data_IF_730686139779
#
_entry.id   IF_730686139779
#
_cell.length_a   1.000
_cell.length_b   1.000
_cell.length_c   1.000
_cell.angle_alpha   90.00
_cell.angle_beta   90.00
_cell.angle_gamma   90.00
#
_symmetry.space_group_name_H-M   'P 1'
#
loop_
_entity.id
_entity.type
_entity.pdbx_description
1 polymer ?
#
# COMPACT_ATOMS: atom_id res chain seq x y z
N UNK A 1 -9.26 13.66 18.06
CA UNK A 1 -9.73 12.35 17.30
C UNK A 1 -8.79 11.73 16.22
N UNK A 2 -8.20 10.82 16.10
CA UNK A 2 -7.15 10.22 15.85
C UNK A 2 -8.43 9.42 14.43
N UNK A 3 -7.80 9.02 12.98
CA UNK A 3 -8.71 8.75 12.18
C UNK A 3 -8.61 7.22 11.75
N UNK A 4 -9.27 6.22 11.40
CA UNK A 4 -9.19 5.01 11.04
C UNK A 4 -9.19 5.36 9.79
N UNK A 5 -7.27 3.82 9.23
CA UNK A 5 -7.41 4.22 7.74
C UNK A 5 -7.21 2.75 7.42
N UNK A 6 -7.85 1.47 7.19
CA UNK A 6 -7.41 0.16 6.59
C UNK A 6 -7.00 0.34 4.89
N UNK A 7 -5.61 -0.19 4.84
CA UNK A 7 -4.78 -0.57 3.88
C UNK A 7 -4.89 -1.94 3.24
N UNK A 8 -5.13 -1.65 2.13
CA UNK A 8 -5.60 -2.97 0.68
C UNK A 8 -4.96 -2.21 -0.53
N UNK A 9 -4.52 -3.66 -0.98
CA UNK A 9 -3.93 -3.71 -2.27
C UNK A 9 -5.10 -3.79 -3.41
N UNK A 10 -6.18 -3.16 -3.41
CA UNK A 10 -7.00 -3.16 -4.72
C UNK A 10 -6.35 -1.64 -5.48
N UNK A 11 -6.59 -1.85 -6.92
CA UNK A 11 -6.28 -0.59 -7.76
C UNK A 11 -7.26 -0.12 -7.81
N UNK A 12 -8.38 -0.04 -7.49
CA UNK A 12 -9.86 1.00 -7.65
C UNK A 12 -10.03 1.85 -6.43
N UNK A 13 -9.15 1.63 -5.21
CA UNK A 13 -9.13 2.40 -4.50
C UNK A 13 -8.21 3.18 -4.61
N UNK A 14 -8.35 4.56 -3.67
CA UNK A 14 -7.27 5.85 -3.77
C UNK A 14 -5.79 5.51 -3.00
N UNK A 15 -5.05 6.01 -3.83
CA UNK A 15 -3.80 5.58 -3.26
C UNK A 15 -3.61 6.58 -1.56
N UNK A 16 -2.48 6.34 -0.86
CA UNK A 16 -2.30 6.76 0.50
C UNK A 16 -0.97 7.90 -0.08
N UNK A 17 -1.72 9.64 0.22
CA UNK A 17 -0.63 10.55 -0.16
C UNK A 17 0.03 10.71 0.65
N UNK A 18 -0.12 10.38 2.16
CA UNK A 18 0.91 10.68 3.07
C UNK A 18 0.49 9.90 4.18
N UNK A 19 1.47 9.94 5.26
CA UNK A 19 1.26 8.75 6.27
C UNK A 19 1.79 9.73 7.62
N UNK A 20 0.34 9.91 8.38
CA UNK A 20 0.04 10.91 9.19
C UNK A 20 0.27 10.17 10.73
N UNK A 21 0.42 11.36 11.54
CA UNK A 21 0.65 10.36 12.94
C UNK A 21 -0.35 10.62 13.73
N UNK A 22 -1.66 11.06 12.91
CA UNK A 22 -3.16 11.38 13.54
C UNK A 22 -3.49 10.56 12.78
N UNK A 23 -3.37 9.53 12.37
CA UNK A 23 -4.07 8.11 11.73
C UNK A 23 -3.70 6.67 12.11
N UNK A 24 -4.26 6.01 12.64
CA UNK A 24 -4.59 4.56 12.94
C UNK A 24 -4.65 3.66 11.59
N UNK A 25 -3.54 3.13 10.96
CA UNK A 25 -3.32 2.60 10.40
C UNK A 25 -3.46 0.77 9.97
N UNK A 26 -5.07 0.36 9.85
CA UNK A 26 -4.84 -0.97 10.10
C UNK A 26 -4.45 -2.28 8.63
N UNK A 27 -3.54 -3.06 9.12
CA UNK A 27 -3.32 -3.67 7.58
C UNK A 27 -3.92 -5.00 7.83
N UNK A 28 -4.68 -5.76 6.59
CA UNK A 28 -5.31 -6.85 6.50
C UNK A 28 -4.50 -8.35 6.77
N UNK A 29 -4.62 -8.42 7.89
CA UNK A 29 -3.72 -10.41 8.27
C UNK A 29 -3.96 -11.26 7.16
N UNK A 30 -4.96 -11.09 6.47
CA UNK A 30 -4.91 -12.01 5.31
C UNK A 30 -4.66 -11.65 3.99
N UNK A 31 -3.37 -12.32 3.47
CA UNK A 31 -2.93 -11.54 2.18
C UNK A 31 -3.44 -12.97 0.83
N UNK A 32 -4.44 -12.75 0.70
CA UNK A 32 -4.71 -14.02 -0.26
C UNK A 32 -4.57 -13.14 -1.98
N UNK A 33 -4.25 -13.96 -2.71
CA UNK A 33 -3.97 -13.58 -4.40
C UNK A 33 -5.45 -13.63 -5.08
N UNK A 34 -6.45 -13.72 -4.25
CA UNK A 34 -7.98 -13.77 -5.08
C UNK A 34 -8.45 -12.19 -4.57
N UNK A 35 -7.87 -11.39 -3.64
CA UNK A 35 -8.48 -10.06 -3.60
C UNK A 35 -9.76 -9.76 -2.52
N UNK A 36 -10.09 -11.03 -2.22
CA UNK A 36 -11.65 -11.43 -1.47
C UNK A 36 -11.26 -11.15 0.28
N UNK A 37 -10.38 -10.79 0.26
CA UNK A 37 -9.50 -10.88 1.92
C UNK A 37 -10.32 -9.98 3.18
N UNK A 38 -11.85 -9.99 3.18
CA UNK A 38 -12.54 -9.59 5.08
C UNK A 38 -12.57 -8.52 4.73
N UNK A 39 -13.66 -8.08 4.60
CA UNK A 39 -14.69 -6.90 4.67
C UNK A 39 -14.62 -6.10 3.19
N UNK A 40 -16.02 -6.64 2.69
CA UNK A 40 -16.06 -6.09 1.39
C UNK A 40 -16.07 -4.35 1.73
N UNK A 41 -15.74 -3.53 0.14
CA UNK A 41 -15.56 -2.50 0.74
C UNK A 41 -16.75 -1.80 1.01
N UNK A 42 -18.20 -2.19 0.68
CA UNK A 42 -19.24 -1.89 1.34
C UNK A 42 -19.60 -1.39 2.72
N UNK A 43 -18.74 -2.47 3.36
CA UNK A 43 -18.77 -2.50 5.18
C UNK A 43 -17.99 -1.83 5.75
N UNK A 44 -16.60 -1.18 5.25
CA UNK A 44 -16.04 -0.29 5.48
C UNK A 44 -16.55 1.25 5.03
N UNK A 45 -17.42 1.51 4.07
CA UNK A 45 -18.09 2.66 3.35
C UNK A 45 -19.23 2.50 4.84
N UNK A 46 -19.92 1.48 4.56
CA UNK A 46 -21.17 1.88 5.78
C UNK A 46 -20.86 1.95 6.98
N UNK A 47 -19.10 2.18 7.65
CA UNK A 47 -18.46 2.21 9.07
C UNK A 47 -17.65 3.70 9.18
N UNK A 48 -18.31 4.74 7.71
CA UNK A 48 -16.99 5.99 7.57
C UNK A 48 -15.87 5.54 7.70
N UNK A 49 -15.37 4.24 7.61
CA UNK A 49 -13.74 3.91 7.43
C UNK A 49 -13.19 4.29 6.46
N UNK A 50 -12.30 4.88 6.10
CA UNK A 50 -11.41 5.18 5.13
C UNK A 50 -10.62 4.21 4.77
N UNK A 51 -10.47 3.55 3.45
CA UNK A 51 -10.09 2.86 2.76
C UNK A 51 -9.10 2.92 1.87
N UNK A 52 -7.33 2.71 1.81
CA UNK A 52 -6.38 3.43 1.03
C UNK A 52 -5.38 2.30 0.77
N UNK A 53 -5.07 2.44 -0.59
CA UNK A 53 -3.62 1.50 -1.11
C UNK A 53 -2.42 2.23 -0.99
N UNK A 54 -1.46 1.16 -0.75
CA UNK A 54 -0.25 2.13 -1.24
C UNK A 54 -0.18 2.47 -2.67
N UNK A 55 0.86 3.62 -2.65
CA UNK A 55 0.96 4.16 -3.99
C UNK A 55 2.07 3.57 -4.61
N UNK A 56 1.90 2.69 -4.93
CA UNK A 56 2.94 1.69 -5.69
C UNK A 56 2.85 1.91 -7.46
N UNK A 57 1.97 2.25 -7.56
CA UNK A 57 1.57 2.32 -9.43
C UNK A 57 2.01 3.77 -9.72
N UNK A 58 1.66 4.80 -8.82
CA UNK A 58 1.91 6.08 -9.08
C UNK A 58 3.79 6.37 -9.18
N UNK A 59 4.58 5.87 -7.76
CA UNK A 59 5.89 5.96 -7.86
C UNK A 59 6.41 4.89 -7.91
N UNK A 60 6.55 4.34 -8.81
CA UNK A 60 6.97 3.05 -9.70
C UNK A 60 6.64 2.92 -10.38
N UNK A 61 7.51 2.57 -11.76
CA UNK A 61 7.33 1.72 -13.21
C UNK A 61 7.66 0.41 -13.45
N UNK A 62 6.51 0.18 -14.23
CA UNK A 62 6.53 -1.58 -14.33
C UNK A 62 8.26 -1.73 -15.82
N UNK A 63 8.50 -2.73 -15.05
CA UNK A 63 9.72 -3.30 -16.01
C UNK A 63 9.82 -4.40 -17.28
N UNK A 64 10.32 -4.89 -18.05
CA UNK A 64 9.68 -5.38 -19.05
C UNK A 64 9.21 -7.52 -18.58
N UNK A 65 10.38 -7.52 -17.82
CA UNK A 65 9.21 -8.80 -16.84
C UNK A 65 9.69 -8.78 -15.36
N UNK A 66 8.10 -9.30 -15.39
CA UNK A 66 7.62 -9.35 -13.88
C UNK A 66 6.68 -9.67 -13.69
N UNK A 67 5.75 -10.47 -12.34
CA UNK A 67 4.58 -10.47 -11.94
C UNK A 67 3.18 -9.60 -11.76
N UNK A 68 3.97 -7.94 -11.73
CA UNK A 68 3.74 -7.15 -11.76
C UNK A 68 2.53 -6.84 -10.17
N UNK A 69 2.83 -7.52 -9.63
CA UNK A 69 1.46 -8.41 -8.50
C UNK A 69 2.03 -6.92 -7.29
N UNK A 70 0.67 -6.32 -7.01
CA UNK A 70 0.97 -4.66 -5.92
C UNK A 70 0.35 -5.55 -4.92
N UNK A 71 0.23 -6.64 -4.23
CA UNK A 71 -0.02 -7.47 -3.33
C UNK A 71 1.65 -7.54 -2.84
N UNK A 72 1.36 -6.97 -1.76
CA UNK A 72 2.92 -6.86 -0.73
C UNK A 72 2.52 -7.65 0.80
N UNK A 73 3.33 -8.19 1.01
CA UNK A 73 3.38 -9.19 2.25
C UNK A 73 3.44 -8.18 3.60
N UNK A 74 2.47 -8.30 4.61
CA UNK A 74 2.12 -7.66 6.00
C UNK A 74 3.06 -7.32 6.31
N UNK A 75 4.59 -7.90 6.78
CA UNK A 75 5.59 -7.30 6.84
C UNK A 75 6.62 -6.46 5.63
N UNK A 76 5.82 -6.57 4.17
CA UNK A 76 6.71 -5.16 3.64
C UNK A 76 5.80 -3.74 3.74
N UNK A 77 4.71 -4.18 4.10
CA UNK A 77 3.58 -2.83 4.08
C UNK A 77 4.05 -2.40 5.48
N UNK A 78 4.54 -2.87 6.47
CA UNK A 78 4.65 -2.16 8.20
C UNK A 78 5.96 -1.50 7.34
N UNK A 79 7.20 -2.04 6.83
CA UNK A 79 8.49 -1.55 6.65
C UNK A 79 8.07 -0.46 5.74
N UNK A 80 7.48 -0.40 4.53
CA UNK A 80 7.06 0.48 3.83
C UNK A 80 6.53 1.84 4.44
N UNK A 81 5.57 1.81 5.22
CA UNK A 81 5.07 2.87 6.09
C UNK A 81 6.65 3.29 7.37
N UNK A 82 7.03 2.62 7.78
CA UNK A 82 8.17 2.76 8.49
C UNK A 82 9.14 3.78 8.12
N UNK A 83 9.37 3.49 6.76
CA UNK A 83 10.74 4.09 5.87
C UNK A 83 9.90 5.47 5.69
N UNK A 84 8.98 5.30 5.07
CA UNK A 84 8.20 6.65 5.06
C UNK A 84 7.82 7.58 5.91
N UNK A 85 7.36 7.24 7.02
CA UNK A 85 7.53 7.70 8.30
C UNK A 85 8.86 8.79 8.75
N UNK A 86 10.19 7.97 8.60
CA UNK A 86 11.47 8.70 8.51
C UNK A 86 11.89 9.56 6.63
N UNK A 87 11.75 8.94 5.58
CA UNK A 87 12.16 9.54 4.57
C UNK A 87 11.14 10.60 4.32
N UNK A 88 9.84 10.44 4.72
CA UNK A 88 8.88 11.27 3.69
C UNK A 88 8.55 10.99 2.41
N UNK A 89 9.38 10.35 1.95
CA UNK A 89 9.25 10.05 0.42
C UNK A 89 8.59 8.33 -0.22
N UNK A 90 8.12 8.37 -1.18
CA UNK A 90 7.32 6.86 -1.40
C UNK A 90 8.29 6.54 -2.33
N UNK A 91 9.02 7.30 -3.87
CA UNK A 91 10.16 6.86 -4.35
C UNK A 91 10.99 6.04 -3.51
N UNK A 92 11.47 6.68 -2.38
CA UNK A 92 12.32 5.85 -1.94
C UNK A 92 12.19 4.96 -1.14
N UNK A 93 11.29 4.83 -0.33
CA UNK A 93 10.15 3.82 0.94
C UNK A 93 9.64 3.18 -0.10
N UNK A 94 9.26 2.48 -1.32
CA UNK A 94 8.71 1.66 -2.00
C UNK A 94 10.13 0.94 -2.98
N UNK A 95 11.23 1.66 -3.55
CA UNK A 95 11.75 0.84 -3.77
C UNK A 95 13.05 0.13 -3.24
N UNK A 96 13.17 0.67 -2.06
CA UNK A 96 13.74 0.15 -0.89
C UNK A 96 12.74 -1.82 -0.52
N UNK A 97 11.90 -1.63 -0.56
CA UNK A 97 10.50 -3.07 0.20
C UNK A 97 10.21 -3.47 -0.78
N UNK A 98 9.79 -2.94 -2.19
CA UNK A 98 9.39 -3.67 -3.17
C UNK A 98 10.11 -4.45 -3.48
N UNK A 99 10.02 -5.77 -4.25
CA UNK A 99 10.79 -7.09 -4.32
C UNK A 99 11.34 -6.60 -5.92
N UNK A 100 12.49 -6.62 -6.30
CA UNK A 100 12.72 -6.38 -7.91
C UNK A 100 11.95 -7.38 -9.07
N UNK A 101 11.78 -8.49 -8.03
CA UNK A 101 11.02 -10.00 -9.04
C UNK A 101 9.55 -9.53 -9.46
N UNK A 102 9.42 -8.30 -8.66
CA UNK A 102 7.55 -8.13 -8.58
C UNK A 102 7.84 -7.18 -9.94
N UNK A 103 8.29 -6.82 -10.60
CA UNK A 103 8.49 -5.77 -12.06
C UNK A 103 8.31 -4.64 -12.38
N UNK A 104 7.96 -4.13 -10.48
CA UNK A 104 8.08 -2.49 -10.16
C UNK A 104 9.88 -2.11 -9.91
N UNK A 105 9.76 -1.39 -10.62
CA UNK A 105 11.48 -0.65 -10.33
C UNK A 105 11.50 1.10 -9.91
N UNK A 106 11.79 1.67 -9.31
CA UNK A 106 12.10 3.50 -9.06
C UNK A 106 11.74 4.15 -10.44
N UNK A 107 11.18 4.53 -10.46
CA UNK A 107 11.43 5.96 -11.61
C UNK A 107 12.30 6.81 -11.15
N UNK A 108 13.99 6.22 -11.79
CA UNK A 108 15.28 6.95 -11.49
C UNK A 108 14.54 8.44 -12.46
N UNK A 109 14.87 9.06 -11.43
CA UNK A 109 15.16 10.61 -12.18
C UNK A 109 16.41 10.96 -12.85
#
# INVERSE_FOLDING_TARGET
MCRLHILRPDASIAPLEFVSPSVTYVIGGIVDESGAGSLSKDKAESLDIEVRRLPIVEYMRRSEHGTFNIMLAINQVVEVLVRYAYCKRWDESLAAVVPKRSGYVPIST
#
